data_IF_360290191922
#
_entry.id   IF_360290191922
#
_cell.length_a   1.000
_cell.length_b   1.000
_cell.length_c   1.000
_cell.angle_alpha   90.00
_cell.angle_beta   90.00
_cell.angle_gamma   90.00
#
_symmetry.space_group_name_H-M   'P 1'
#
loop_
_entity.id
_entity.type
_entity.pdbx_description
1 polymer ?
#
# COMPACT_ATOMS: atom_id res chain seq x y z
N UNK A 1 7.73 2.06 3.12
CA UNK A 1 7.52 0.86 4.25
C UNK A 1 7.86 1.13 5.30
N UNK A 2 9.25 1.88 5.92
CA UNK A 2 9.82 2.32 7.36
C UNK A 2 8.69 3.25 8.00
N UNK A 3 8.36 3.90 7.29
CA UNK A 3 6.62 4.82 7.96
C UNK A 3 5.74 4.22 8.45
N UNK A 4 5.42 3.33 7.53
CA UNK A 4 4.11 2.39 7.83
C UNK A 4 4.78 1.73 8.97
N UNK A 5 6.10 1.05 9.07
CA UNK A 5 6.46 0.18 10.09
C UNK A 5 6.37 0.92 11.63
N UNK A 6 6.84 2.27 11.65
CA UNK A 6 6.94 2.85 12.46
C UNK A 6 5.41 3.25 13.24
N UNK A 7 4.62 3.20 12.26
CA UNK A 7 3.04 3.76 12.52
C UNK A 7 2.43 2.70 13.35
N UNK A 8 3.11 1.45 12.66
CA UNK A 8 2.14 0.51 13.20
C UNK A 8 2.89 -0.11 14.60
N UNK A 9 4.09 -0.01 14.89
CA UNK A 9 4.56 0.43 16.22
C UNK A 9 4.16 1.32 17.27
N UNK A 10 3.95 2.66 17.31
CA UNK A 10 3.54 3.76 17.65
C UNK A 10 1.78 3.29 17.84
N UNK A 11 1.21 2.51 17.32
CA UNK A 11 -0.40 2.02 17.09
C UNK A 11 -0.38 0.92 18.46
N UNK A 12 0.97 0.10 18.74
CA UNK A 12 0.74 -0.94 19.62
C UNK A 12 0.44 -2.23 18.69
N UNK A 13 0.69 -2.27 17.58
CA UNK A 13 0.48 -3.42 16.41
C UNK A 13 1.25 -4.52 17.06
N UNK A 14 1.12 -5.88 17.35
CA UNK A 14 1.66 -6.99 17.25
C UNK A 14 3.24 -6.85 16.60
N UNK A 15 3.97 -7.42 17.02
CA UNK A 15 5.35 -8.03 16.28
C UNK A 15 4.88 -8.55 15.00
N UNK A 16 3.95 -9.92 15.14
CA UNK A 16 3.71 -10.63 14.02
C UNK A 16 2.90 -10.04 13.00
N UNK A 17 2.20 -9.32 13.05
CA UNK A 17 1.43 -8.32 12.39
C UNK A 17 2.49 -7.20 11.83
N UNK A 18 3.62 -6.78 12.44
CA UNK A 18 4.50 -6.04 11.77
C UNK A 18 5.62 -6.77 10.65
N UNK A 19 5.47 -8.39 11.03
CA UNK A 19 6.23 -9.64 10.38
C UNK A 19 5.85 -9.57 9.40
N UNK A 20 4.31 -9.65 9.40
CA UNK A 20 3.39 -10.58 8.20
C UNK A 20 3.51 -8.91 7.16
N UNK A 21 3.04 -7.98 7.35
CA UNK A 21 3.25 -6.45 6.88
C UNK A 21 4.85 -6.80 5.91
N UNK A 22 6.06 -6.82 6.92
CA UNK A 22 7.14 -6.86 6.23
C UNK A 22 6.97 -7.43 5.13
N UNK A 23 7.26 -8.64 5.30
CA UNK A 23 7.06 -10.02 4.48
C UNK A 23 6.03 -10.14 3.34
N UNK A 24 4.99 -9.84 3.28
CA UNK A 24 4.04 -9.35 2.50
C UNK A 24 4.52 -8.27 1.70
N UNK A 25 4.62 -7.35 2.24
CA UNK A 25 4.80 -6.04 1.27
C UNK A 25 6.26 -6.65 0.71
N UNK A 26 7.46 -7.02 1.11
CA UNK A 26 8.66 -7.67 -0.07
C UNK A 26 7.74 -8.27 -1.25
N UNK A 27 7.30 -9.23 -0.77
CA UNK A 27 6.28 -9.83 -1.97
C UNK A 27 5.64 -9.50 -3.10
N UNK A 28 4.88 -8.29 -2.29
CA UNK A 28 4.06 -7.52 -3.44
C UNK A 28 4.67 -6.46 -3.98
N UNK A 29 5.96 -5.67 -3.59
CA UNK A 29 6.74 -4.60 -3.83
C UNK A 29 7.24 -5.29 -5.12
N UNK A 30 7.74 -6.46 -4.72
CA UNK A 30 8.21 -7.16 -6.07
C UNK A 30 7.64 -7.19 -7.62
N UNK A 31 6.56 -7.68 -7.14
CA UNK A 31 5.40 -7.87 -8.51
C UNK A 31 4.77 -6.52 -8.65
N UNK A 32 4.82 -5.81 -7.81
CA UNK A 32 4.11 -4.24 -8.57
C UNK A 32 5.66 -3.56 -9.48
N UNK A 33 6.61 -3.59 -8.90
CA UNK A 33 7.91 -3.33 -9.49
C UNK A 33 7.97 -4.09 -10.95
N UNK A 34 7.67 -5.55 -11.13
CA UNK A 34 7.88 -6.21 -12.80
C UNK A 34 6.99 -5.50 -13.63
N UNK A 35 5.59 -4.92 -13.04
CA UNK A 35 4.56 -4.71 -13.65
C UNK A 35 4.66 -3.00 -13.48
N UNK A 36 5.24 -2.30 -12.97
CA UNK A 36 5.56 -0.80 -12.50
C UNK A 36 4.75 0.08 -13.97
N UNK A 37 5.29 -0.44 -14.84
CA UNK A 37 4.79 0.49 -16.83
C UNK A 37 3.30 0.65 -16.67
N UNK A 38 2.46 -0.82 -15.82
CA UNK A 38 1.09 -0.67 -16.31
C UNK A 38 0.69 0.21 -15.23
N UNK A 39 0.93 0.20 -13.87
CA UNK A 39 0.36 1.32 -12.89
C UNK A 39 1.08 2.51 -13.17
N UNK A 40 -0.55 2.94 -13.42
CA UNK A 40 -0.60 4.77 -12.80
C UNK A 40 -0.37 4.78 -11.13
N UNK A 41 0.46 5.69 -11.35
CA UNK A 41 0.56 5.84 -9.44
C UNK A 41 -0.06 7.57 -9.09
N UNK A 42 -0.99 7.15 -7.86
CA UNK A 42 -1.20 8.13 -7.29
C UNK A 42 -0.91 8.69 -5.93
N UNK A 43 -0.85 10.10 -5.29
CA UNK A 43 -0.85 10.37 -4.13
C UNK A 43 -1.91 11.27 -3.25
N UNK A 44 -2.22 10.98 -2.17
CA UNK A 44 -3.18 11.90 -1.73
C UNK A 44 -3.31 13.52 -1.67
N UNK A 45 -4.08 13.54 -1.35
CA UNK A 45 -4.68 15.76 -1.10
C UNK A 45 -3.71 15.88 -0.46
N UNK A 46 -3.02 15.58 0.11
CA UNK A 46 -1.78 16.34 0.68
C UNK A 46 -0.45 16.15 0.31
N UNK A 47 -0.46 15.54 -0.78
CA UNK A 47 0.55 15.47 -1.86
C UNK A 47 2.16 14.91 -1.09
N UNK A 48 1.65 14.39 0.25
CA UNK A 48 3.09 14.11 1.18
C UNK A 48 3.88 12.98 0.73
N UNK A 49 5.36 13.24 0.10
CA UNK A 49 6.20 12.37 -0.28
C UNK A 49 6.31 11.13 0.43
N UNK A 50 6.66 11.05 1.81
CA UNK A 50 6.59 9.97 3.05
C UNK A 50 5.22 9.39 3.14
N UNK A 51 4.32 9.44 2.15
CA UNK A 51 2.83 9.32 2.26
C UNK A 51 2.93 7.94 1.49
N UNK A 52 1.43 7.26 1.75
CA UNK A 52 1.33 6.34 1.00
C UNK A 52 0.86 6.63 -0.70
N UNK A 53 1.84 5.71 -1.57
CA UNK A 53 1.60 5.78 -2.96
C UNK A 53 0.43 4.71 -3.33
N UNK A 54 -0.48 5.22 -3.94
CA UNK A 54 -1.86 3.80 -4.22
C UNK A 54 -1.61 3.85 -5.72
N UNK A 55 -2.24 2.69 -6.41
CA UNK A 55 -1.76 2.18 -7.38
C UNK A 55 -2.87 1.80 -8.28
N UNK A 56 -3.34 2.54 -9.44
CA UNK A 56 -4.36 2.22 -9.94
C UNK A 56 -3.78 1.33 -11.21
N UNK A 57 -4.38 0.09 -11.47
CA UNK A 57 -4.80 -0.69 -12.69
C UNK A 57 -5.68 -1.23 -13.06
N UNK A 58 -5.82 -1.69 -14.28
CA UNK A 58 -7.08 -2.20 -15.03
C UNK A 58 -7.04 -3.58 -14.91
N UNK A 59 -8.24 -4.70 -15.05
CA UNK A 59 -8.34 -5.72 -14.64
C UNK A 59 -7.96 -6.48 -16.23
N UNK A 60 -8.48 -8.07 -16.11
CA UNK A 60 -8.00 -8.64 -17.58
C UNK A 60 -8.88 -8.05 -18.65
N UNK A 61 -9.89 -7.33 -18.29
CA UNK A 61 -10.63 -6.25 -19.61
C UNK A 61 -9.98 -5.24 -19.71
N UNK A 62 -9.35 -4.61 -19.45
CA UNK A 62 -8.62 -3.63 -20.08
C UNK A 62 -9.64 -2.18 -19.35
N UNK A 63 -10.72 -2.38 -19.41
CA UNK A 63 -11.46 -1.31 -18.89
C UNK A 63 -12.23 -0.68 -17.47
N UNK A 64 -12.20 -1.91 -16.96
CA UNK A 64 -12.39 -1.91 -15.17
C UNK A 64 -11.21 -1.32 -14.48
N UNK A 65 -10.60 -0.31 -14.20
CA UNK A 65 -10.37 0.46 -12.97
C UNK A 65 -10.10 -0.58 -11.01
N UNK A 66 -9.32 -0.66 -10.81
CA UNK A 66 -9.14 -1.13 -9.72
C UNK A 66 -7.82 0.14 -9.04
N UNK A 67 -7.68 0.09 -7.18
CA UNK A 67 -7.13 0.40 -6.90
C UNK A 67 -6.48 -0.20 -5.53
N UNK A 68 -5.40 -0.14 -5.81
CA UNK A 68 -4.42 -0.91 -4.78
C UNK A 68 -4.00 -0.68 -3.73
N UNK A 69 -3.89 -0.89 -2.47
CA UNK A 69 -3.87 0.18 -1.54
C UNK A 69 -2.84 -0.91 -0.44
N UNK A 70 -2.22 -0.29 0.50
CA UNK A 70 -1.27 -0.92 1.31
C UNK A 70 -2.53 -0.92 2.69
N UNK A 71 -3.07 -2.19 3.21
CA UNK A 71 -3.93 -2.58 4.20
C UNK A 71 -3.41 -1.75 5.30
N UNK A 72 -2.28 -1.54 6.02
CA UNK A 72 -1.71 -1.78 7.08
C UNK A 72 -1.19 0.07 6.80
N UNK A 73 -1.37 0.58 5.76
CA UNK A 73 -1.30 2.24 5.51
C UNK A 73 -2.91 2.83 6.22
N UNK A 74 -4.03 1.71 6.07
CA UNK A 74 -5.10 2.78 6.31
C UNK A 74 -5.49 2.46 7.86
N UNK A 75 -6.57 3.35 8.41
CA UNK A 75 -7.32 2.89 9.44
C UNK A 75 -8.62 3.04 9.15
N UNK A 76 -9.35 2.43 9.67
CA UNK A 76 -11.21 1.84 9.64
C UNK A 76 -11.47 3.21 10.54
N UNK A 77 -12.57 3.33 9.61
CA UNK A 77 -13.60 4.57 10.29
C UNK A 77 -15.19 3.80 10.20
N UNK A 78 -15.99 3.58 11.59
CA UNK A 78 -17.26 3.58 11.25
C UNK A 78 -17.81 5.13 11.17
N UNK A 79 -18.66 5.19 10.46
CA UNK A 79 -20.23 6.42 10.15
C UNK A 79 -21.17 5.76 10.83
#
# INVERSE_FOLDING_TARGET
MKCVVAKLKEAGRSEDEIKEFQTGAQAAAKTILANFKDYETYTGESMNPDGMIVLLNYREDGITPYFTFWKHGLKEMKI
#
